data_IF_620373365604
#
_entry.id   IF_620373365604
#
_cell.length_a   1.000
_cell.length_b   1.000
_cell.length_c   1.000
_cell.angle_alpha   90.00
_cell.angle_beta   90.00
_cell.angle_gamma   90.00
#
_symmetry.space_group_name_H-M   'P 1'
#
loop_
_entity.id
_entity.type
_entity.pdbx_description
1 polymer ?
#
# COMPACT_ATOMS: atom_id res chain seq x y z
N UNK A 1 26.68 18.74 31.23
CA UNK A 1 25.40 17.97 30.10
C UNK A 1 26.16 17.31 29.15
N UNK A 2 25.99 16.34 28.68
CA UNK A 2 26.65 15.56 27.36
C UNK A 2 25.35 15.73 25.99
N UNK A 3 25.69 15.84 24.84
CA UNK A 3 24.90 16.02 23.70
C UNK A 3 25.81 15.47 22.33
N UNK A 4 24.82 14.67 21.60
CA UNK A 4 25.44 14.40 20.61
C UNK A 4 24.70 14.62 18.82
N UNK A 5 25.46 14.80 18.30
CA UNK A 5 24.44 15.27 16.92
C UNK A 5 23.39 14.34 16.72
N UNK A 6 22.08 15.31 16.23
CA UNK A 6 20.81 13.82 15.91
C UNK A 6 19.82 15.02 15.31
N UNK A 7 20.07 15.43 14.01
CA UNK A 7 18.77 16.03 13.52
C UNK A 7 17.42 15.51 13.38
N UNK A 8 16.83 15.78 13.43
CA UNK A 8 16.29 17.38 13.95
C UNK A 8 16.38 17.99 15.37
N UNK A 9 16.74 17.28 16.13
CA UNK A 9 16.63 17.25 17.49
C UNK A 9 17.55 17.95 18.04
N UNK A 10 19.44 17.69 17.73
CA UNK A 10 20.37 18.42 17.85
C UNK A 10 21.15 18.58 16.82
N UNK A 11 21.24 20.19 16.09
CA UNK A 11 22.05 20.19 14.61
C UNK A 11 23.39 21.52 15.26
N UNK A 12 24.32 20.90 14.55
CA UNK A 12 25.28 22.01 15.00
C UNK A 12 25.32 23.02 13.83
N UNK A 13 25.22 24.41 13.64
CA UNK A 13 25.66 25.08 12.67
C UNK A 13 26.67 25.44 11.99
N UNK A 14 27.96 24.84 12.48
CA UNK A 14 29.23 24.39 11.81
C UNK A 14 29.70 22.89 12.34
N UNK A 15 29.16 21.74 11.77
CA UNK A 15 29.19 20.44 11.98
C UNK A 15 30.48 20.02 11.76
N UNK A 16 30.87 20.69 10.29
CA UNK A 16 32.44 19.93 10.32
C UNK A 16 33.41 20.92 10.76
N UNK A 17 33.38 21.75 10.69
CA UNK A 17 34.74 22.41 11.21
C UNK A 17 34.78 22.40 13.02
N UNK A 18 33.71 22.02 13.43
CA UNK A 18 33.30 21.48 15.09
C UNK A 18 34.32 20.64 15.20
N UNK A 19 34.01 19.56 14.51
CA UNK A 19 34.79 18.24 14.56
C UNK A 19 36.01 17.86 13.99
N UNK A 20 36.19 18.89 13.14
CA UNK A 20 38.01 19.04 12.48
C UNK A 20 38.28 19.69 14.05
N UNK A 21 38.45 20.09 14.40
CA UNK A 21 39.04 20.96 15.96
C UNK A 21 38.93 20.04 16.89
N UNK A 22 38.36 19.02 17.20
CA UNK A 22 37.69 17.96 18.53
C UNK A 22 39.34 17.04 18.37
N UNK A 23 40.17 17.80 19.41
CA UNK A 23 41.21 16.73 20.13
C UNK A 23 40.91 15.64 21.58
N UNK A 24 39.72 15.39 21.59
CA UNK A 24 39.51 15.07 23.08
C UNK A 24 38.18 14.51 22.47
N UNK A 25 37.16 13.36 23.22
CA UNK A 25 36.22 12.64 22.70
C UNK A 25 35.09 13.97 23.16
N UNK A 26 35.74 14.61 23.99
CA UNK A 26 34.11 15.98 24.27
C UNK A 26 34.89 16.74 24.03
N UNK A 27 33.95 17.82 23.82
CA UNK A 27 34.37 19.57 23.40
C UNK A 27 33.35 20.12 24.16
N UNK A 28 33.70 21.26 24.42
CA UNK A 28 32.41 22.15 25.68
C UNK A 28 32.48 22.90 23.96
N UNK A 29 30.77 23.38 24.09
CA UNK A 29 30.36 24.24 22.86
C UNK A 29 29.32 24.93 24.06
N UNK A 30 29.09 26.04 23.38
CA UNK A 30 28.11 27.01 23.25
C UNK A 30 26.65 26.67 23.44
N UNK A 31 25.94 27.44 23.69
CA UNK A 31 24.09 27.26 23.37
C UNK A 31 23.56 28.10 21.98
N UNK A 32 24.87 28.91 21.36
CA UNK A 32 24.57 29.27 20.50
C UNK A 32 25.20 28.86 18.98
N UNK A 33 26.12 27.41 19.56
CA UNK A 33 26.61 26.82 18.02
C UNK A 33 25.86 25.73 17.48
N UNK A 34 24.75 25.17 18.20
CA UNK A 34 23.84 24.01 17.57
C UNK A 34 22.13 24.93 18.10
N UNK A 35 21.21 24.03 17.36
CA UNK A 35 19.94 24.37 17.04
C UNK A 35 19.05 23.32 17.23
N UNK A 36 18.03 23.17 17.35
CA UNK A 36 16.93 21.53 17.33
C UNK A 36 16.04 21.67 18.82
N UNK A 37 15.28 21.02 18.53
CA UNK A 37 13.85 20.53 19.61
C UNK A 37 14.90 20.57 20.91
N UNK A 38 16.16 20.04 21.41
CA UNK A 38 16.65 19.54 22.69
C UNK A 38 17.21 21.37 22.97
N UNK A 39 17.69 21.86 22.08
CA UNK A 39 17.93 23.70 22.61
C UNK A 39 16.58 24.02 23.32
N UNK A 40 15.26 24.34 23.00
CA UNK A 40 14.16 24.83 23.41
C UNK A 40 14.02 24.49 24.01
N UNK A 41 13.85 22.96 24.69
CA UNK A 41 13.82 22.43 26.34
C UNK A 41 14.77 22.74 26.91
N UNK A 42 16.54 23.03 26.37
CA UNK A 42 17.20 23.15 27.76
C UNK A 42 17.06 24.63 27.59
N UNK A 43 16.67 25.93 26.55
CA UNK A 43 16.30 26.91 27.53
C UNK A 43 15.12 27.50 28.17
N UNK A 44 14.15 26.33 28.01
CA UNK A 44 12.88 26.78 28.49
C UNK A 44 13.32 25.92 30.00
N UNK A 45 13.51 24.88 30.39
CA UNK A 45 14.29 24.51 31.93
C UNK A 45 15.09 25.46 32.43
N UNK A 46 16.22 25.84 32.19
CA UNK A 46 17.36 26.96 32.14
C UNK A 46 16.45 28.14 33.23
N UNK A 47 15.32 28.40 32.18
CA UNK A 47 14.48 29.50 32.96
C UNK A 47 13.39 28.90 34.14
N UNK A 48 12.95 28.15 34.13
CA UNK A 48 11.99 27.87 34.83
C UNK A 48 12.67 27.13 36.25
N UNK A 49 14.03 26.56 36.19
CA UNK A 49 14.79 26.13 37.43
C UNK A 49 16.05 26.64 37.38
N UNK A 50 16.31 28.00 37.06
CA UNK A 50 17.42 28.60 36.98
C UNK A 50 19.12 28.23 37.39
N UNK A 51 19.13 27.07 36.53
CA UNK A 51 20.93 26.25 36.31
C UNK A 51 21.13 26.53 34.74
N UNK A 52 22.55 26.86 35.41
CA UNK A 52 23.20 27.26 33.90
C UNK A 52 24.07 25.76 33.05
N UNK A 53 24.01 24.77 32.27
CA UNK A 53 24.70 24.21 31.63
C UNK A 53 25.71 24.50 30.99
N UNK A 54 26.82 23.55 31.46
CA UNK A 54 27.92 23.06 30.80
C UNK A 54 27.49 22.12 29.53
N UNK A 55 27.65 22.18 28.43
CA UNK A 55 27.29 21.35 27.40
C UNK A 55 28.70 20.82 26.81
N UNK A 56 28.35 19.89 26.52
CA UNK A 56 29.57 18.94 26.23
C UNK A 56 29.50 18.05 24.51
N UNK A 57 29.66 18.77 23.66
CA UNK A 57 29.34 17.32 22.52
C UNK A 57 30.52 16.71 22.37
N UNK A 58 29.60 15.31 22.09
CA UNK A 58 30.19 14.29 22.05
C UNK A 58 30.57 14.12 20.15
N UNK A 59 31.70 13.09 20.35
CA UNK A 59 32.05 13.19 18.36
C UNK A 59 30.82 12.06 17.94
N UNK A 60 30.82 12.26 17.16
CA UNK A 60 29.85 11.26 15.92
C UNK A 60 29.96 9.40 16.49
N UNK A 61 30.94 9.61 16.08
CA UNK A 61 31.76 7.87 16.60
C UNK A 61 31.15 7.45 17.96
N UNK A 62 30.99 8.23 18.78
CA UNK A 62 30.75 7.83 20.16
C UNK A 62 29.72 6.53 20.49
N UNK A 63 29.62 5.74 20.79
CA UNK A 63 28.38 4.90 21.25
C UNK A 63 27.84 5.21 22.12
N UNK A 64 26.52 5.12 22.01
CA UNK A 64 25.38 5.68 23.21
C UNK A 64 25.19 4.78 24.31
N UNK A 65 25.91 3.65 24.31
CA UNK A 65 26.51 3.24 25.46
C UNK A 65 27.92 3.67 26.42
N UNK A 66 28.41 4.59 25.88
CA UNK A 66 29.71 5.35 26.38
C UNK A 66 29.27 6.06 26.84
N UNK A 67 27.61 7.07 26.51
CA UNK A 67 27.08 8.16 27.11
C UNK A 67 26.45 7.90 28.07
N UNK A 68 26.04 6.69 28.39
CA UNK A 68 25.52 6.04 29.38
C UNK A 68 26.12 5.69 30.24
N UNK A 69 27.23 5.19 30.20
CA UNK A 69 28.60 5.08 31.37
C UNK A 69 29.25 6.33 31.53
N UNK A 70 28.89 7.10 30.82
CA UNK A 70 29.61 8.45 31.38
C UNK A 70 28.60 9.19 32.26
N UNK A 71 27.14 8.62 32.13
CA UNK A 71 26.55 9.52 33.05
C UNK A 71 26.90 8.60 34.63
N UNK A 72 26.71 7.29 34.08
CA UNK A 72 27.16 6.45 35.47
C UNK A 72 28.39 6.68 36.55
N UNK A 73 29.82 6.95 35.57
CA UNK A 73 30.97 7.10 36.16
C UNK A 73 30.87 8.68 36.52
N UNK A 74 29.80 9.67 36.56
CA UNK A 74 30.02 11.21 36.89
C UNK A 74 31.05 11.94 36.02
N UNK A 75 30.77 11.31 34.89
CA UNK A 75 31.61 12.55 33.96
C UNK A 75 30.89 13.90 33.15
N UNK A 76 29.49 13.21 33.28
CA UNK A 76 28.63 14.54 33.06
C UNK A 76 27.16 13.82 34.37
N UNK A 77 26.50 15.30 34.70
CA UNK A 77 25.03 15.07 35.42
C UNK A 77 24.36 14.40 34.41
N UNK A 78 23.70 14.79 33.33
CA UNK A 78 23.15 14.40 32.53
C UNK A 78 23.20 14.42 31.00
N UNK A 79 22.35 13.40 30.16
CA UNK A 79 22.66 13.49 29.07
C UNK A 79 21.19 13.92 27.99
N UNK A 80 21.66 14.53 27.31
CA UNK A 80 20.00 14.86 26.27
C UNK A 80 20.31 14.42 25.02
N UNK A 81 19.89 13.30 24.29
CA UNK A 81 19.55 13.09 23.04
C UNK A 81 18.66 11.96 23.13
N UNK A 82 18.89 11.58 21.74
CA UNK A 82 17.52 10.65 21.18
C UNK A 82 18.10 9.41 21.33
N UNK A 83 17.78 8.44 22.51
CA UNK A 83 17.90 7.13 22.69
C UNK A 83 17.17 6.23 22.97
N UNK A 84 17.32 5.52 22.75
CA UNK A 84 15.82 4.59 22.92
C UNK A 84 16.21 3.43 24.53
N UNK A 85 15.10 4.19 25.24
CA UNK A 85 15.25 2.98 26.53
C UNK A 85 15.09 1.70 26.92
N UNK A 86 16.47 1.07 26.95
CA UNK A 86 16.60 -0.44 26.76
C UNK A 86 16.51 -1.02 28.26
N UNK A 87 16.29 -1.89 28.83
CA UNK A 87 16.07 -2.72 30.28
C UNK A 87 17.93 -2.74 30.87
N UNK A 88 18.79 -3.29 30.04
CA UNK A 88 20.13 -3.57 30.32
C UNK A 88 20.53 -1.69 30.39
N UNK A 89 19.92 -0.61 29.61
CA UNK A 89 20.50 0.87 30.15
C UNK A 89 19.73 1.75 31.80
N UNK A 90 18.72 1.31 31.80
CA UNK A 90 17.93 1.61 32.87
C UNK A 90 18.35 0.69 34.02
N UNK A 91 18.92 -0.40 33.69
CA UNK A 91 20.08 -1.02 35.23
C UNK A 91 21.17 0.14 35.56
N UNK A 92 21.60 0.65 34.96
CA UNK A 92 22.74 1.47 34.92
C UNK A 92 22.50 3.19 35.36
N UNK A 93 21.48 3.46 35.03
CA UNK A 93 21.37 5.22 34.78
C UNK A 93 19.95 5.13 34.81
N UNK A 94 19.35 6.30 35.61
CA UNK A 94 17.73 6.45 35.68
C UNK A 94 17.31 7.86 34.40
N UNK A 95 16.58 7.08 33.81
CA UNK A 95 15.93 8.13 32.92
C UNK A 95 14.67 9.07 33.13
N UNK A 96 14.37 10.07 32.81
CA UNK A 96 13.45 10.99 32.56
C UNK A 96 12.24 10.51 31.97
N UNK A 97 10.87 11.11 32.05
CA UNK A 97 9.74 10.58 31.79
C UNK A 97 9.67 10.89 29.91
N UNK A 98 9.28 9.53 28.94
CA UNK A 98 10.00 9.93 27.88
C UNK A 98 8.58 10.92 27.30
N UNK A 99 9.34 11.74 26.63
CA UNK A 99 8.98 12.86 25.89
C UNK A 99 7.91 12.39 24.49
N UNK A 100 9.01 11.33 23.92
CA UNK A 100 8.48 11.27 22.39
C UNK A 100 7.71 9.74 22.20
N UNK A 101 6.36 9.24 22.69
CA UNK A 101 6.47 7.62 23.02
C UNK A 101 7.03 6.99 21.43
N UNK A 102 7.91 5.90 21.66
CA UNK A 102 8.80 4.95 20.34
C UNK A 102 7.60 4.11 19.79
N UNK A 103 7.03 4.62 18.27
CA UNK A 103 6.66 3.69 17.71
C UNK A 103 7.53 3.19 16.15
N UNK A 104 7.29 1.71 16.35
CA UNK A 104 8.22 0.97 15.01
C UNK A 104 7.51 1.69 13.42
N UNK A 105 7.81 2.19 12.52
CA UNK A 105 7.12 2.75 11.45
C UNK A 105 7.75 2.13 10.25
N UNK A 106 7.49 1.43 9.11
CA UNK A 106 7.76 0.89 8.36
C UNK A 106 7.85 2.12 7.16
N UNK A 107 9.17 2.75 6.67
CA UNK A 107 8.50 3.67 5.73
C UNK A 107 8.97 2.69 4.36
N UNK A 108 8.09 2.91 3.34
CA UNK A 108 8.37 2.58 1.97
C UNK A 108 7.84 3.73 0.86
N UNK A 109 8.83 3.54 0.07
CA UNK A 109 9.33 4.26 -1.08
C UNK A 109 7.61 4.16 -1.50
N UNK A 110 7.59 5.35 -1.81
CA UNK A 110 6.07 6.26 -2.57
C UNK A 110 5.84 5.42 -4.02
N UNK A 111 5.23 4.31 -4.28
CA UNK A 111 5.24 3.82 -5.48
C UNK A 111 5.39 4.88 -6.84
N UNK A 112 6.14 4.84 -7.56
CA UNK A 112 5.48 5.33 -9.17
C UNK A 112 4.17 5.70 -9.09
N UNK A 113 3.71 6.74 -9.36
CA UNK A 113 2.21 6.92 -9.42
C UNK A 113 1.94 5.70 -11.13
N UNK A 114 0.74 5.07 -10.91
CA UNK A 114 0.23 4.16 -11.62
C UNK A 114 -0.24 4.79 -12.74
N UNK A 115 0.33 4.96 -13.98
CA UNK A 115 -0.36 5.89 -15.09
C UNK A 115 -1.09 4.55 -15.30
N UNK A 116 -2.35 5.63 -15.43
CA UNK A 116 -4.04 4.38 -15.56
C UNK A 116 -3.98 4.21 -17.11
N UNK A 117 -3.91 3.55 -17.65
CA UNK A 117 -3.58 2.94 -18.93
C UNK A 117 -5.31 2.62 -19.10
N UNK A 118 -5.32 3.43 -20.09
CA UNK A 118 -6.61 3.73 -20.96
C UNK A 118 -7.29 1.91 -20.93
N UNK A 119 -7.06 1.17 -21.34
CA UNK A 119 -7.11 -0.38 -21.96
C UNK A 119 -7.15 -0.93 -20.47
N UNK A 120 -6.82 -0.75 -19.26
CA UNK A 120 -6.92 -1.29 -18.66
C UNK A 120 -7.75 -2.06 -18.07
N UNK A 121 -9.18 -1.53 -18.42
CA UNK A 121 -10.16 -2.80 -18.97
C UNK A 121 -10.14 -3.92 -20.00
N UNK A 122 -8.94 -4.29 -20.97
CA UNK A 122 -8.63 -4.96 -21.15
C UNK A 122 -7.59 -6.40 -20.60
N UNK A 123 -7.08 -5.68 -19.55
CA UNK A 123 -6.05 -6.40 -18.75
C UNK A 123 -6.83 -7.60 -18.31
N UNK A 124 -8.05 -8.09 -17.66
CA UNK A 124 -8.21 -9.04 -17.13
C UNK A 124 -8.49 -10.34 -18.04
N UNK A 125 -8.38 -10.12 -19.29
CA UNK A 125 -8.26 -11.02 -20.33
C UNK A 125 -7.18 -10.97 -21.06
N UNK A 126 -6.74 -12.57 -21.47
CA UNK A 126 -5.21 -12.59 -22.22
C UNK A 126 -5.63 -12.48 -23.53
N UNK A 127 -5.03 -12.89 -24.31
CA UNK A 127 -5.40 -12.36 -25.74
C UNK A 127 -5.40 -13.80 -26.75
N UNK A 128 -5.45 -14.53 -25.57
CA UNK A 128 -6.01 -16.04 -26.06
C UNK A 128 -7.76 -15.87 -26.07
N UNK A 129 -8.14 -15.71 -25.16
CA UNK A 129 -9.22 -15.67 -24.64
C UNK A 129 -9.91 -14.54 -25.63
N UNK A 130 -9.70 -13.60 -25.59
CA UNK A 130 -9.74 -12.32 -26.58
C UNK A 130 -10.44 -13.27 -28.07
N UNK A 131 -9.21 -13.97 -28.69
CA UNK A 131 -9.14 -14.95 -29.62
C UNK A 131 -10.29 -15.91 -30.32
N UNK A 132 -10.23 -16.31 -28.85
CA UNK A 132 -11.46 -17.45 -28.51
C UNK A 132 -13.08 -16.76 -28.62
N UNK A 133 -13.05 -15.39 -28.13
CA UNK A 133 -14.39 -14.74 -27.96
C UNK A 133 -14.59 -14.29 -29.16
N UNK A 134 -13.71 -13.41 -30.21
CA UNK A 134 -14.06 -13.40 -31.09
C UNK A 134 -14.07 -14.53 -32.71
N UNK A 135 -13.51 -15.85 -32.48
CA UNK A 135 -13.92 -16.76 -33.19
C UNK A 135 -15.17 -17.68 -33.02
N UNK A 136 -15.69 -17.58 -31.51
CA UNK A 136 -16.62 -18.15 -30.97
C UNK A 136 -18.43 -17.75 -31.62
N UNK A 137 -18.31 -16.07 -31.73
CA UNK A 137 -19.18 -15.70 -32.58
C UNK A 137 -19.50 -15.84 -33.57
N UNK A 138 -19.04 -15.83 -34.89
CA UNK A 138 -19.01 -16.02 -36.28
C UNK A 138 -19.48 -17.86 -36.24
N UNK A 139 -18.93 -18.62 -35.45
CA UNK A 139 -18.76 -19.67 -35.71
C UNK A 139 -20.24 -20.26 -35.14
N UNK A 140 -20.87 -19.52 -34.19
CA UNK A 140 -22.56 -19.62 -33.50
C UNK A 140 -23.28 -19.14 -34.44
N UNK A 141 -23.06 -18.35 -35.58
CA UNK A 141 -23.67 -17.29 -36.17
C UNK A 141 -24.07 -17.94 -37.27
N UNK A 142 -22.61 -18.91 -37.94
CA UNK A 142 -22.56 -19.61 -38.62
C UNK A 142 -23.46 -20.77 -38.60
N UNK A 143 -23.33 -21.81 -37.44
CA UNK A 143 -24.60 -22.71 -37.44
C UNK A 143 -25.57 -22.80 -37.51
N UNK A 144 -26.46 -21.72 -36.39
CA UNK A 144 -27.35 -21.15 -36.82
C UNK A 144 -28.06 -20.93 -37.88
N UNK A 145 -27.40 -20.21 -39.26
CA UNK A 145 -27.54 -20.38 -40.75
C UNK A 145 -27.81 -21.18 -40.86
N UNK A 146 -26.59 -22.40 -40.97
CA UNK A 146 -26.91 -23.93 -41.43
C UNK A 146 -28.06 -24.53 -40.81
N UNK A 147 -28.46 -24.67 -39.93
CA UNK A 147 -29.27 -25.86 -38.87
C UNK A 147 -30.90 -25.14 -39.16
N UNK A 148 -31.38 -23.83 -39.98
CA UNK A 148 -32.20 -23.01 -39.99
C UNK A 148 -33.15 -23.47 -41.55
N UNK A 149 -34.39 -23.77 -41.49
CA UNK A 149 -34.49 -23.85 -42.42
C UNK A 149 -35.19 -22.74 -43.39
N UNK A 150 -35.08 -22.87 -45.31
CA UNK A 150 -35.15 -21.98 -45.67
C UNK A 150 -36.60 -20.89 -45.50
N UNK A 151 -37.29 -21.70 -45.29
CA UNK A 151 -38.31 -20.47 -45.06
C UNK A 151 -38.23 -19.35 -44.24
N UNK A 152 -38.07 -20.10 -43.36
CA UNK A 152 -37.42 -18.68 -42.08
C UNK A 152 -36.16 -18.01 -42.17
N UNK A 153 -35.40 -18.42 -43.39
CA UNK A 153 -34.16 -17.59 -43.42
C UNK A 153 -34.35 -16.76 -43.95
N UNK A 154 -35.32 -15.60 -44.12
CA UNK A 154 -35.31 -14.00 -44.68
C UNK A 154 -35.07 -13.48 -43.99
N UNK A 155 -35.13 -13.65 -42.22
CA UNK A 155 -35.51 -12.90 -41.01
C UNK A 155 -34.04 -12.79 -40.04
N UNK A 156 -33.08 -13.62 -40.71
CA UNK A 156 -31.27 -13.80 -40.70
C UNK A 156 -30.96 -13.08 -41.33
N UNK A 157 -30.83 -11.50 -41.57
CA UNK A 157 -29.64 -10.87 -41.89
C UNK A 157 -28.23 -11.17 -41.20
N UNK A 158 -27.50 -10.95 -40.99
CA UNK A 158 -25.99 -10.47 -40.48
C UNK A 158 -26.29 -9.79 -39.54
N UNK A 159 -27.17 -8.63 -39.94
CA UNK A 159 -27.76 -7.65 -38.79
C UNK A 159 -27.80 -8.15 -37.45
N UNK A 160 -29.41 -8.64 -38.24
CA UNK A 160 -30.74 -9.61 -36.83
C UNK A 160 -29.50 -10.70 -35.86
N UNK A 161 -28.22 -11.42 -36.56
CA UNK A 161 -27.24 -12.43 -35.77
C UNK A 161 -26.34 -11.74 -35.02
N UNK A 162 -26.17 -10.60 -35.09
CA UNK A 162 -25.38 -9.66 -34.16
C UNK A 162 -26.51 -8.77 -33.40
N UNK A 163 -27.27 -8.62 -33.84
CA UNK A 163 -28.37 -8.09 -32.81
C UNK A 163 -28.91 -9.56 -31.54
N UNK A 164 -28.94 -10.43 -32.26
CA UNK A 164 -29.17 -11.17 -31.22
C UNK A 164 -28.20 -11.84 -30.53
N UNK A 165 -26.87 -12.01 -30.71
CA UNK A 165 -25.60 -11.66 -29.88
C UNK A 165 -25.57 -10.79 -28.66
N UNK A 166 -25.89 -9.79 -29.42
CA UNK A 166 -25.74 -8.43 -28.62
C UNK A 166 -27.10 -8.88 -26.96
N UNK A 167 -28.35 -8.72 -27.56
CA UNK A 167 -28.85 -9.34 -26.63
C UNK A 167 -29.00 -9.96 -25.65
N UNK A 168 -28.55 -11.39 -26.53
CA UNK A 168 -27.90 -12.57 -25.75
C UNK A 168 -26.75 -12.15 -24.62
N UNK A 169 -26.18 -11.32 -24.59
CA UNK A 169 -25.24 -11.17 -23.66
C UNK A 169 -25.27 -10.23 -22.92
N UNK A 170 -26.46 -9.65 -22.90
CA UNK A 170 -26.88 -8.23 -22.37
C UNK A 170 -28.45 -8.73 -21.49
N UNK A 171 -28.51 -10.06 -21.27
CA UNK A 171 -29.36 -10.65 -20.86
C UNK A 171 -31.02 -9.99 -20.68
N UNK A 172 -31.03 -9.03 -22.10
CA UNK A 172 -32.50 -8.56 -22.21
C UNK A 172 -33.53 -9.52 -23.44
N UNK A 173 -34.42 -9.74 -23.59
CA UNK A 173 -35.71 -10.24 -23.75
C UNK A 173 -35.26 -9.62 -25.31
N UNK A 174 -35.22 -11.00 -26.26
CA UNK A 174 -34.92 -10.66 -27.74
C UNK A 174 -35.87 -11.06 -28.94
N UNK A 175 -36.26 -10.81 -29.44
CA UNK A 175 -37.35 -10.52 -30.51
C UNK A 175 -37.29 -12.23 -31.74
N UNK A 176 -36.34 -12.95 -31.75
CA UNK A 176 -35.71 -13.75 -32.28
C UNK A 176 -35.79 -15.13 -31.38
N UNK A 177 -36.65 -15.84 -31.08
CA UNK A 177 -36.67 -17.43 -30.89
C UNK A 177 -36.35 -18.29 -31.83
N UNK A 178 -34.79 -18.83 -31.65
CA UNK A 178 -35.01 -19.95 -32.81
C UNK A 178 -35.85 -21.20 -32.98
N UNK A 179 -36.63 -21.47 -33.66
CA UNK A 179 -37.69 -22.45 -33.53
C UNK A 179 -37.38 -23.59 -33.65
N UNK A 180 -36.55 -24.25 -34.19
CA UNK A 180 -36.08 -25.61 -34.41
C UNK A 180 -35.42 -26.12 -33.27
N UNK A 181 -35.63 -27.61 -32.32
CA UNK A 181 -34.53 -27.53 -31.43
C UNK A 181 -32.95 -27.48 -31.36
N UNK A 182 -32.69 -28.03 -32.64
CA UNK A 182 -30.63 -27.36 -32.62
C UNK A 182 -30.74 -25.92 -32.18
N UNK A 183 -31.23 -25.24 -32.31
CA UNK A 183 -30.98 -23.65 -32.57
C UNK A 183 -31.53 -23.82 -31.17
N UNK A 184 -32.53 -24.15 -30.80
CA UNK A 184 -32.56 -23.75 -28.62
C UNK A 184 -31.69 -24.32 -28.08
N UNK A 185 -30.96 -25.51 -28.52
CA UNK A 185 -30.21 -26.07 -27.96
C UNK A 185 -28.81 -25.07 -27.80
N UNK A 186 -28.80 -24.56 -29.09
CA UNK A 186 -27.12 -23.60 -29.21
C UNK A 186 -27.29 -22.01 -28.55
N UNK A 187 -28.52 -21.66 -28.68
CA UNK A 187 -28.85 -20.57 -27.96
C UNK A 187 -28.68 -20.26 -26.36
N UNK A 188 -29.24 -21.76 -26.18
CA UNK A 188 -29.12 -22.32 -24.72
C UNK A 188 -27.42 -22.59 -23.95
N UNK A 189 -26.76 -23.25 -24.93
CA UNK A 189 -25.61 -23.46 -24.86
C UNK A 189 -24.68 -21.88 -24.67
N UNK A 190 -24.82 -20.87 -25.56
CA UNK A 190 -24.10 -19.70 -25.41
C UNK A 190 -24.49 -18.91 -24.47
N UNK A 191 -26.01 -18.87 -24.06
CA UNK A 191 -26.30 -18.24 -22.67
C UNK A 191 -25.38 -18.49 -21.36
N UNK A 192 -25.30 -20.26 -21.13
CA UNK A 192 -24.68 -20.57 -20.21
C UNK A 192 -22.93 -20.35 -20.41
N UNK A 193 -22.84 -20.11 -21.56
CA UNK A 193 -20.82 -20.09 -21.64
C UNK A 193 -20.89 -18.63 -21.42
N UNK A 194 -21.35 -17.79 -21.43
CA UNK A 194 -21.64 -16.34 -21.38
C UNK A 194 -21.41 -15.50 -19.98
N UNK A 195 -23.18 -15.89 -19.14
CA UNK A 195 -23.55 -16.05 -18.09
C UNK A 195 -23.21 -16.59 -17.32
N UNK A 196 -22.66 -17.94 -17.24
CA UNK A 196 -22.36 -18.76 -16.36
C UNK A 196 -22.71 -19.63 -15.50
N UNK A 197 -24.63 -19.34 -15.47
CA UNK A 197 -25.51 -19.74 -14.44
C UNK A 197 -25.44 -21.61 -14.73
N UNK A 198 -25.60 -22.03 -13.49
CA UNK A 198 -25.22 -23.46 -13.61
C UNK A 198 -26.96 -24.13 -14.22
N UNK A 199 -26.72 -25.07 -15.05
CA UNK A 199 -28.24 -25.23 -15.56
C UNK A 199 -29.49 -25.47 -13.96
N UNK A 200 -30.26 -24.58 -14.12
CA UNK A 200 -31.76 -24.73 -13.12
C UNK A 200 -32.36 -26.06 -13.60
N UNK A 201 -31.75 -27.45 -13.45
CA UNK A 201 -32.45 -28.24 -13.20
C UNK A 201 -33.37 -28.04 -12.08
N UNK A 202 -34.95 -26.95 -11.59
CA UNK A 202 -35.37 -27.12 -10.39
C UNK A 202 -36.50 -28.27 -10.82
N UNK A 203 -35.85 -29.62 -10.24
CA UNK A 203 -36.61 -30.74 -9.95
C UNK A 203 -38.14 -29.79 -9.54
N UNK A 204 -39.28 -29.82 -9.16
CA UNK A 204 -40.37 -29.69 -8.24
C UNK A 204 -40.54 -31.00 -7.28
N UNK A 205 -40.06 -30.86 -6.25
CA UNK A 205 -40.75 -31.82 -5.34
C UNK A 205 -42.17 -31.28 -5.03
N UNK A 206 -42.95 -32.16 -5.37
CA UNK A 206 -44.80 -32.24 -4.89
C UNK A 206 -44.55 -32.53 -3.88
N UNK A 207 -44.79 -31.31 -2.75
CA UNK A 207 -44.76 -31.84 -1.55
C UNK A 207 -46.08 -31.71 -1.36
N UNK A 208 -46.66 -33.12 -0.77
CA UNK A 208 -47.71 -33.69 -0.22
C UNK A 208 -48.64 -33.03 0.79
N UNK A 209 -49.45 -32.35 0.93
CA UNK A 209 -50.30 -31.51 2.02
C UNK A 209 -50.98 -32.47 2.81
N UNK A 210 -50.66 -32.63 4.49
CA UNK A 210 -51.85 -33.22 5.32
C UNK A 210 -52.91 -32.08 5.53
#
# INVERSE_FOLDING_TARGET
MAIIESPPFIILKNATATYYNMTHNYKNINITEFDGFYKDILLYLQDKMGFSPIIMLAKPSTQYNELVEGVSKNLFDTVMITIVINAKRKTMVDFGTPIIPHSIRIIIRKPRSVQLDPLFFLKPFSLDVWLFILATIPCTGALIWYFEPKEKRKSVTIIHTINFIIHTVLDKDHSFTASTASGKFLTLGLANMIIGEKPILSCKYKSISL
#
